data_IF_882581573828
#
_entry.id   IF_882581573828
#
_cell.length_a   1.000
_cell.length_b   1.000
_cell.length_c   1.000
_cell.angle_alpha   90.00
_cell.angle_beta   90.00
_cell.angle_gamma   90.00
#
_symmetry.space_group_name_H-M   'P 1'
#
loop_
_entity.id
_entity.type
_entity.pdbx_description
1 polymer ?
#
# COMPACT_ATOMS: atom_id res chain seq x y z
N UNK A 1 -19.06 8.04 20.56
CA UNK A 1 -19.03 7.41 18.95
C UNK A 1 -18.53 6.44 18.59
N UNK A 2 -16.93 6.49 18.43
CA UNK A 2 -16.03 5.56 18.42
C UNK A 2 -16.51 3.95 18.68
N UNK A 3 -16.87 3.97 20.18
CA UNK A 3 -17.41 2.61 20.72
C UNK A 3 -19.09 2.17 20.44
N UNK A 4 -19.34 3.53 19.90
CA UNK A 4 -20.69 2.67 19.21
C UNK A 4 -20.60 2.50 17.95
N UNK A 5 -19.87 2.68 16.95
CA UNK A 5 -19.26 2.37 15.77
C UNK A 5 -18.95 0.63 15.99
N UNK A 6 -17.70 0.67 16.51
CA UNK A 6 -17.32 -0.47 17.34
C UNK A 6 -18.38 -1.55 17.97
N UNK A 7 -19.35 -1.32 18.39
CA UNK A 7 -20.34 -2.66 19.04
C UNK A 7 -21.13 -2.33 17.85
N UNK A 8 -21.30 -1.25 16.28
CA UNK A 8 -21.88 -1.61 15.25
C UNK A 8 -21.52 -2.83 14.39
N UNK A 9 -20.00 -2.63 14.34
CA UNK A 9 -18.73 -3.57 13.38
C UNK A 9 -18.77 -5.06 14.00
N UNK A 10 -19.05 -5.59 15.43
CA UNK A 10 -18.97 -6.33 16.09
C UNK A 10 -20.19 -6.75 16.44
N UNK A 11 -21.42 -6.69 15.99
CA UNK A 11 -22.57 -6.29 16.70
C UNK A 11 -22.47 -6.91 18.15
N UNK A 12 -21.89 -6.31 19.28
CA UNK A 12 -21.90 -6.55 20.38
C UNK A 12 -21.89 -5.45 20.89
N UNK A 13 -22.90 -4.93 22.22
CA UNK A 13 -23.07 -3.82 22.97
C UNK A 13 -21.80 -3.83 23.52
N UNK A 14 -20.91 -4.16 24.19
CA UNK A 14 -19.83 -4.28 25.00
C UNK A 14 -18.59 -5.27 24.15
N UNK A 15 -18.08 -4.30 23.02
CA UNK A 15 -16.99 -4.70 21.98
C UNK A 15 -16.13 -5.12 22.77
N UNK A 16 -14.92 -6.12 22.19
CA UNK A 16 -14.02 -6.50 23.18
C UNK A 16 -12.71 -6.76 21.85
N UNK A 17 -11.60 -5.58 21.76
CA UNK A 17 -10.21 -6.37 20.74
C UNK A 17 -9.54 -6.54 21.98
N UNK A 18 -9.12 -8.12 21.60
CA UNK A 18 -7.70 -8.66 22.07
C UNK A 18 -6.76 -8.60 21.29
N UNK A 19 -7.31 -9.36 20.13
CA UNK A 19 -6.01 -10.00 18.82
C UNK A 19 -6.17 -8.89 17.68
N UNK A 20 -4.74 -7.76 17.78
CA UNK A 20 -4.62 -6.69 16.79
C UNK A 20 -3.57 -7.39 15.66
N UNK A 21 -3.78 -7.15 14.45
CA UNK A 21 -3.01 -7.11 13.91
C UNK A 21 -2.58 -6.04 12.67
N UNK A 22 -1.24 -5.27 12.47
CA UNK A 22 -0.84 -4.69 11.57
C UNK A 22 0.04 -5.34 10.23
N UNK A 23 -0.77 -5.05 9.01
CA UNK A 23 -0.41 -5.54 7.96
C UNK A 23 0.31 -4.28 7.32
N UNK A 24 1.35 -4.86 6.75
CA UNK A 24 2.51 -4.00 6.13
C UNK A 24 2.56 -5.02 4.33
N UNK A 25 1.46 -4.55 3.75
CA UNK A 25 2.05 -4.45 2.06
C UNK A 25 3.10 -3.76 1.51
N UNK A 26 4.07 -4.80 1.20
CA UNK A 26 5.43 -3.91 0.49
C UNK A 26 5.26 -4.24 -1.29
N UNK A 27 6.23 -2.86 -1.45
CA UNK A 27 6.28 -3.28 -3.19
C UNK A 27 6.70 -1.97 -4.02
N UNK A 28 7.51 -2.30 -5.03
CA UNK A 28 8.55 -1.32 -5.61
C UNK A 28 7.58 -0.49 -6.87
N UNK A 29 8.01 0.81 -7.24
CA UNK A 29 7.21 1.60 -8.25
C UNK A 29 8.49 1.90 -9.50
N UNK A 30 7.81 1.51 -10.38
CA UNK A 30 8.59 1.62 -11.94
C UNK A 30 8.94 3.48 -12.01
N UNK A 31 7.91 4.22 -11.56
CA UNK A 31 7.63 5.22 -11.58
C UNK A 31 9.19 6.23 -10.85
N UNK A 32 9.54 5.41 -10.08
CA UNK A 32 10.85 5.66 -9.49
C UNK A 32 12.35 6.04 -10.86
N UNK A 33 12.08 5.49 -11.83
CA UNK A 33 12.78 5.91 -12.95
C UNK A 33 13.09 7.36 -13.33
N UNK A 34 11.85 7.66 -12.92
CA UNK A 34 11.90 9.28 -13.05
C UNK A 34 12.31 10.36 -12.12
N UNK A 35 12.95 10.05 -10.89
CA UNK A 35 13.62 10.81 -10.09
C UNK A 35 12.61 11.75 -8.75
N UNK A 36 11.59 10.89 -8.53
CA UNK A 36 10.31 11.75 -7.90
C UNK A 36 10.41 11.49 -6.24
N UNK A 37 11.91 10.91 -5.93
CA UNK A 37 11.76 11.29 -4.25
C UNK A 37 13.59 10.87 -3.83
N UNK A 38 13.85 10.88 -2.96
CA UNK A 38 15.36 11.15 -2.47
C UNK A 38 15.76 9.59 -1.95
N UNK A 39 15.19 8.79 -2.19
CA UNK A 39 15.81 7.24 -1.83
C UNK A 39 15.79 6.46 -2.64
N UNK A 40 16.68 5.37 -2.64
CA UNK A 40 16.98 4.40 -3.41
C UNK A 40 15.63 3.78 -3.89
N UNK A 41 15.44 2.85 -4.80
CA UNK A 41 14.87 1.86 -4.89
C UNK A 41 14.78 0.67 -4.11
N UNK A 42 16.31 0.53 -3.47
CA UNK A 42 16.53 -0.90 -2.68
C UNK A 42 16.41 -0.16 -1.12
N UNK A 43 16.09 1.22 -0.62
CA UNK A 43 15.59 1.21 0.59
C UNK A 43 14.34 0.17 0.82
N UNK A 44 13.38 -0.64 -0.01
CA UNK A 44 12.20 -1.20 -0.10
C UNK A 44 12.72 -2.08 0.48
N UNK A 45 13.36 -2.57 0.24
CA UNK A 45 14.04 -4.08 0.90
C UNK A 45 14.86 -3.94 2.45
N UNK A 46 15.87 -3.04 2.35
CA UNK A 46 16.04 -2.46 3.72
C UNK A 46 14.78 -2.54 4.33
N UNK A 47 13.98 -1.79 4.53
CA UNK A 47 13.04 -1.86 5.75
C UNK A 47 12.11 -2.91 5.59
N UNK A 48 12.10 -4.13 4.95
CA UNK A 48 11.58 -5.02 5.30
C UNK A 48 12.18 -5.94 6.18
N UNK A 49 13.67 -6.14 5.46
CA UNK A 49 14.61 -6.46 7.09
C UNK A 49 14.81 -5.80 8.19
N UNK A 50 14.27 -4.59 8.44
CA UNK A 50 13.98 -4.13 9.09
C UNK A 50 12.59 -4.23 10.48
N UNK A 51 12.12 -4.74 9.43
CA UNK A 51 10.84 -4.90 9.86
C UNK A 51 10.34 -6.19 10.56
N UNK A 52 11.13 -7.22 9.95
CA UNK A 52 11.43 -8.55 10.06
C UNK A 52 12.54 -8.74 11.50
N UNK A 53 13.53 -7.87 11.94
CA UNK A 53 14.34 -7.70 12.45
C UNK A 53 13.93 -6.97 13.69
N UNK A 54 12.78 -6.34 13.70
CA UNK A 54 11.94 -5.47 14.99
C UNK A 54 12.30 -4.57 15.28
N UNK A 55 13.19 -3.87 14.39
CA UNK A 55 13.99 -2.33 14.31
C UNK A 55 12.92 -0.99 14.03
N UNK A 56 12.38 -1.29 13.15
CA UNK A 56 11.40 0.01 12.86
C UNK A 56 10.58 0.41 13.53
N UNK A 57 10.06 1.88 13.24
CA UNK A 57 9.38 2.93 14.09
C UNK A 57 7.77 1.87 14.47
N UNK A 58 7.03 1.22 13.62
CA UNK A 58 6.00 0.35 13.62
C UNK A 58 6.32 -0.72 14.59
N UNK A 59 7.29 -1.30 14.37
CA UNK A 59 7.41 -2.51 15.55
C UNK A 59 7.89 -1.84 17.00
N UNK A 60 7.77 -0.89 17.04
CA UNK A 60 7.74 -0.37 18.73
C UNK A 60 6.74 -0.10 19.14
N UNK A 61 5.87 0.36 17.83
CA UNK A 61 4.51 0.68 18.68
C UNK A 61 3.62 -0.28 18.31
N UNK A 62 3.88 -1.52 17.51
CA UNK A 62 2.86 -2.65 17.65
C UNK A 62 3.33 -3.47 18.94
N UNK A 63 4.43 -3.24 19.39
CA UNK A 63 4.56 -3.87 21.12
C UNK A 63 3.88 -3.20 22.18
N UNK A 64 4.11 -2.21 21.85
CA UNK A 64 3.66 -1.41 22.75
C UNK A 64 1.86 -1.35 22.81
N UNK A 65 1.54 -1.87 21.87
CA UNK A 65 0.31 -1.84 21.74
C UNK A 65 -0.59 -3.16 21.61
N UNK A 66 0.47 -4.11 21.63
CA UNK A 66 0.17 -5.60 21.65
C UNK A 66 -0.38 -6.26 20.68
N UNK A 67 -0.12 -5.75 19.46
CA UNK A 67 -0.20 -5.65 17.90
C UNK A 67 0.65 -6.66 17.03
N UNK A 68 0.73 -7.55 16.44
CA UNK A 68 1.21 -8.63 15.91
C UNK A 68 1.61 -7.75 14.33
N UNK A 69 2.59 -7.89 14.15
CA UNK A 69 3.38 -7.31 12.44
C UNK A 69 3.01 -8.00 11.41
N UNK A 70 2.63 -8.31 9.99
CA UNK A 70 2.35 -9.03 9.61
C UNK A 70 2.98 -8.70 7.88
N UNK A 71 4.39 -8.97 7.39
CA UNK A 71 4.76 -8.32 6.34
C UNK A 71 4.77 -9.36 4.89
N UNK A 72 4.14 -8.68 4.42
CA UNK A 72 3.76 -9.19 3.07
C UNK A 72 4.25 -8.75 1.60
N UNK A 73 5.45 -9.24 1.05
CA UNK A 73 5.97 -8.72 -0.12
C UNK A 73 4.96 -9.01 -1.21
N UNK A 74 4.64 -7.90 -2.02
CA UNK A 74 3.43 -7.89 -2.81
C UNK A 74 4.84 -7.85 -4.09
N UNK A 75 5.57 -7.27 -4.42
CA UNK A 75 6.11 -6.62 -5.32
C UNK A 75 7.36 -5.97 -5.30
N UNK A 76 8.34 -6.03 -4.38
CA UNK A 76 9.65 -5.75 -3.94
C UNK A 76 10.56 -6.61 -5.43
N UNK A 77 11.02 -4.90 -5.71
CA UNK A 77 11.70 -5.28 -7.33
C UNK A 77 13.17 -6.21 -6.75
N UNK A 78 14.06 -6.11 -5.44
CA UNK A 78 14.70 -6.91 -5.11
C UNK A 78 14.39 -8.48 -4.54
N UNK A 79 15.23 -9.50 -5.07
CA UNK A 79 14.84 -10.31 -4.28
C UNK A 79 15.41 -10.90 -2.80
N UNK A 80 13.90 -11.17 -2.06
CA UNK A 80 14.04 -11.64 -0.66
C UNK A 80 14.77 -12.64 -0.29
N UNK A 81 15.27 -12.83 1.02
CA UNK A 81 15.57 -14.33 1.32
C UNK A 81 14.22 -14.86 2.41
N UNK A 82 14.12 -15.83 1.89
CA UNK A 82 13.06 -16.82 2.25
C UNK A 82 13.24 -16.66 4.01
N UNK A 83 12.09 -16.23 4.44
CA UNK A 83 12.17 -15.92 5.81
C UNK A 83 10.14 -16.63 6.47
N UNK A 84 10.39 -17.31 7.72
CA UNK A 84 8.97 -17.49 7.91
C UNK A 84 7.98 -16.15 8.64
N UNK A 85 8.86 -15.69 8.64
CA UNK A 85 8.03 -13.97 9.01
C UNK A 85 7.73 -13.22 7.67
N UNK A 86 8.24 -13.20 6.71
CA UNK A 86 7.48 -12.85 5.37
C UNK A 86 6.59 -13.71 4.58
N UNK A 87 5.80 -13.16 4.35
CA UNK A 87 4.54 -13.73 3.37
C UNK A 87 5.19 -13.23 1.74
N UNK A 88 5.62 -13.83 1.32
CA UNK A 88 6.05 -13.61 -0.12
C UNK A 88 4.32 -14.05 -1.10
N UNK A 89 4.38 -12.91 -1.73
CA UNK A 89 3.20 -13.16 -2.63
C UNK A 89 3.33 -11.61 -3.54
N UNK A 90 4.45 -12.28 -4.08
CA UNK A 90 5.10 -11.52 -5.29
C UNK A 90 4.20 -11.48 -6.47
N UNK A 91 3.87 -10.61 -7.15
CA UNK A 91 3.17 -10.28 -8.41
C UNK A 91 4.21 -10.17 -9.70
N UNK A 92 4.67 -9.17 -9.22
CA UNK A 92 6.02 -9.08 -10.66
C UNK A 92 7.10 -8.44 -9.47
N UNK A 93 8.44 -7.93 -10.40
CA UNK A 93 9.55 -7.47 -9.67
C UNK A 93 9.30 -5.40 -9.62
N UNK A 94 8.18 -5.36 -8.63
CA UNK A 94 7.70 -3.63 -9.01
C UNK A 94 6.93 -3.63 -10.22
N UNK A 95 5.74 -2.31 -10.15
CA UNK A 95 5.20 -2.26 -11.23
C UNK A 95 5.86 -1.31 -12.15
N UNK A 96 5.73 -1.23 -13.21
CA UNK A 96 6.13 -0.80 -14.62
C UNK A 96 5.72 0.56 -14.20
N UNK A 97 6.87 1.80 -15.00
CA UNK A 97 7.14 2.97 -14.90
C UNK A 97 5.19 3.72 -15.58
N UNK A 98 4.35 4.28 -14.62
CA UNK A 98 3.38 4.46 -14.80
C UNK A 98 3.24 5.61 -16.00
N UNK A 99 4.45 6.28 -16.18
CA UNK A 99 4.42 7.54 -17.49
C UNK A 99 4.74 6.66 -18.40
N UNK A 100 5.23 5.96 -18.74
CA UNK A 100 5.19 5.08 -20.09
C UNK A 100 4.42 4.29 -20.28
N UNK A 101 3.84 3.61 -19.27
CA UNK A 101 2.34 2.62 -19.64
C UNK A 101 1.84 2.32 -18.61
N UNK A 102 0.79 1.55 -18.43
CA UNK A 102 0.03 1.17 -17.22
C UNK A 102 0.85 0.23 -15.90
N UNK A 103 1.00 0.77 -14.55
CA UNK A 103 1.43 0.20 -13.41
C UNK A 103 1.85 -1.25 -13.34
N UNK A 104 0.38 -1.90 -13.84
CA UNK A 104 0.10 -2.87 -14.20
C UNK A 104 -1.13 -3.71 -14.76
N UNK A 105 -0.98 -4.30 -15.16
CA UNK A 105 -2.12 -5.68 -16.07
C UNK A 105 -3.59 -5.23 -15.01
N UNK A 106 -4.72 -5.16 -15.82
CA UNK A 106 -5.78 -5.69 -14.59
C UNK A 106 -6.36 -6.85 -13.97
N UNK A 107 -6.01 -8.21 -14.65
CA UNK A 107 -5.04 -9.15 -13.68
C UNK A 107 -4.19 -9.15 -12.25
N UNK A 108 -3.16 -8.30 -12.73
CA UNK A 108 -2.26 -8.45 -11.47
C UNK A 108 -2.87 -7.49 -10.52
N UNK A 109 -3.69 -6.27 -10.70
CA UNK A 109 -4.79 -5.69 -10.09
C UNK A 109 -5.51 -5.99 -9.29
N UNK A 110 -6.74 -6.78 -9.84
CA UNK A 110 -7.30 -8.34 -9.42
C UNK A 110 -6.32 -9.22 -8.13
N UNK A 111 -5.21 -9.45 -8.61
CA UNK A 111 -4.39 -10.53 -7.95
C UNK A 111 -3.87 -9.93 -6.85
N UNK A 112 -3.45 -8.84 -6.92
CA UNK A 112 -3.36 -7.83 -5.73
C UNK A 112 -4.18 -7.58 -4.66
N UNK A 113 -5.26 -6.93 -5.27
CA UNK A 113 -6.65 -7.08 -3.94
C UNK A 113 -6.96 -8.70 -3.55
N UNK A 114 -7.52 -9.53 -4.21
CA UNK A 114 -7.14 -11.30 -3.69
C UNK A 114 -5.78 -11.85 -2.83
N UNK A 115 -5.11 -10.79 -2.92
CA UNK A 115 -3.74 -11.19 -2.09
C UNK A 115 -4.10 -10.55 -0.28
N UNK A 116 -3.86 -9.38 -0.34
CA UNK A 116 -4.91 -8.78 0.64
C UNK A 116 -6.20 -9.41 1.14
N UNK A 117 -7.17 -9.41 0.40
CA UNK A 117 -8.40 -10.51 0.89
C UNK A 117 -7.71 -12.03 1.87
N UNK A 118 -6.85 -12.67 1.31
CA UNK A 118 -6.49 -14.21 1.23
C UNK A 118 -5.54 -13.82 3.09
N UNK A 119 -4.98 -12.94 3.14
CA UNK A 119 -4.12 -12.68 3.73
C UNK A 119 -4.99 -11.87 5.33
N UNK A 120 -6.01 -11.07 4.77
CA UNK A 120 -6.96 -11.02 6.68
C UNK A 120 -7.85 -11.92 6.53
N UNK A 121 -8.19 -13.27 5.57
CA UNK A 121 -9.11 -14.14 5.87
C UNK A 121 -8.30 -14.96 6.71
N UNK A 122 -7.20 -15.21 6.44
CA UNK A 122 -6.06 -16.09 7.41
C UNK A 122 -5.85 -15.63 8.42
N UNK A 123 -5.60 -14.13 9.15
CA UNK A 123 -5.68 -13.57 10.13
C UNK A 123 -6.71 -13.83 10.95
N UNK A 124 -8.19 -13.62 10.28
CA UNK A 124 -9.21 -14.18 11.09
C UNK A 124 -9.80 -15.29 11.36
N UNK A 125 -8.93 -16.44 10.87
CA UNK A 125 -9.11 -17.73 11.20
C UNK A 125 -8.20 -17.95 12.40
N UNK A 126 -7.23 -16.94 12.85
CA UNK A 126 -6.33 -17.03 13.88
C UNK A 126 -6.69 -15.63 15.07
N UNK A 127 -8.46 -15.65 14.80
CA UNK A 127 -8.76 -15.53 15.64
C UNK A 127 -8.58 -13.55 15.65
N UNK A 128 -8.59 -12.38 14.86
CA UNK A 128 -8.23 -11.23 14.42
C UNK A 128 -9.23 -10.54 14.64
N UNK A 129 -9.59 -9.45 15.34
CA UNK A 129 -10.46 -8.18 16.05
C UNK A 129 -10.72 -7.45 15.54
N UNK A 130 -9.12 -6.83 15.17
CA UNK A 130 -8.97 -5.53 14.39
C UNK A 130 -7.62 -5.85 13.67
N UNK A 131 -7.51 -4.98 12.41
CA UNK A 131 -6.49 -5.04 11.31
C UNK A 131 -5.55 -3.35 11.66
N UNK A 132 -5.05 -2.83 11.19
CA UNK A 132 -4.04 -1.92 10.72
C UNK A 132 -3.11 -2.21 9.50
N UNK A 133 -3.60 -1.11 8.47
CA UNK A 133 -3.01 -1.23 7.41
C UNK A 133 -1.67 -0.72 7.48
N UNK A 134 -0.58 -0.80 6.80
CA UNK A 134 0.70 -0.21 6.61
C UNK A 134 1.03 -0.77 4.99
N UNK A 135 1.66 0.25 4.25
CA UNK A 135 2.46 0.42 3.08
C UNK A 135 4.45 0.29 3.42
N UNK A 136 4.98 0.11 2.35
CA UNK A 136 6.38 0.26 1.96
C UNK A 136 6.50 0.30 1.17
N UNK A 137 7.16 0.84 0.12
CA UNK A 137 7.64 1.61 -1.48
C UNK A 137 8.29 2.67 -1.71
N UNK A 138 9.47 2.37 -1.93
CA UNK A 138 10.20 3.69 -2.90
C UNK A 138 9.16 4.17 -3.86
N UNK A 139 8.15 5.58 -4.03
CA UNK A 139 7.38 5.78 -5.35
C UNK A 139 6.22 5.58 -4.77
N UNK A 140 6.10 4.81 -3.90
CA UNK A 140 4.45 5.03 -3.68
C UNK A 140 3.89 6.05 -3.10
N UNK A 141 4.34 7.11 -2.99
CA UNK A 141 2.96 8.38 -2.84
C UNK A 141 3.17 9.13 -3.96
N UNK A 142 3.67 8.97 -5.02
CA UNK A 142 3.31 9.47 -6.45
C UNK A 142 2.21 8.63 -6.96
N UNK A 143 2.25 7.28 -6.39
CA UNK A 143 1.09 6.68 -6.99
C UNK A 143 -0.11 6.71 -6.03
N UNK A 144 0.35 6.99 -4.86
CA UNK A 144 -1.17 7.36 -4.17
C UNK A 144 -1.54 8.84 -4.73
N UNK A 145 -1.10 9.57 -5.16
CA UNK A 145 -1.29 11.36 -5.50
C UNK A 145 -2.11 10.81 -6.80
N UNK A 146 -1.20 10.11 -7.89
CA UNK A 146 -2.23 9.72 -8.85
C UNK A 146 -3.34 9.13 -8.87
N UNK A 147 -3.56 8.40 -8.43
CA UNK A 147 -5.05 7.84 -7.42
C UNK A 147 -6.08 8.78 -7.40
N UNK A 148 -5.48 9.36 -6.23
CA UNK A 148 -6.46 10.37 -5.12
C UNK A 148 -6.49 11.42 -6.71
N UNK A 149 -5.52 12.13 -7.66
CA UNK A 149 -6.28 12.94 -8.64
C UNK A 149 -7.12 12.22 -9.60
N UNK A 150 -6.97 11.05 -9.69
CA UNK A 150 -8.07 10.36 -10.93
C UNK A 150 -9.83 10.37 -10.39
N UNK A 151 -9.28 9.57 -8.79
CA UNK A 151 -10.82 9.67 -8.11
C UNK A 151 -11.47 10.86 -7.74
N UNK A 152 -10.33 12.13 -7.10
CA UNK A 152 -11.56 13.05 -6.89
C UNK A 152 -11.68 13.78 -8.33
N UNK A 153 -10.65 13.96 -9.19
CA UNK A 153 -10.58 15.44 -10.08
C UNK A 153 -9.92 16.29 -9.43
N UNK A 154 -9.40 16.44 -8.60
CA UNK A 154 -8.78 17.05 -8.28
C UNK A 154 -7.80 17.56 -8.97
N UNK A 155 -6.84 19.00 -9.05
CA UNK A 155 -5.94 18.82 -9.54
C UNK A 155 -4.00 18.16 -8.84
N UNK A 156 -3.43 17.45 -9.57
CA UNK A 156 -2.60 16.78 -9.07
C UNK A 156 -1.62 17.46 -7.70
N UNK A 157 -1.56 19.29 -8.10
CA UNK A 157 -0.75 20.00 -7.48
C UNK A 157 -1.41 20.20 -6.00
N UNK A 158 -2.76 20.04 -5.75
CA UNK A 158 -3.34 19.85 -4.82
C UNK A 158 -3.25 18.83 -3.62
N UNK A 159 -2.89 17.51 -3.96
CA UNK A 159 -2.97 16.13 -3.22
C UNK A 159 -1.85 15.70 -3.90
N UNK A 160 -0.60 16.68 -3.75
CA UNK A 160 0.58 15.68 -4.03
C UNK A 160 1.57 16.59 -2.79
N UNK A 161 1.81 16.05 -1.97
CA UNK A 161 2.68 16.33 -0.66
C UNK A 161 3.93 16.38 -0.95
N UNK A 162 4.92 16.51 0.36
CA UNK A 162 6.73 16.27 -0.30
C UNK A 162 6.82 15.30 0.47
N UNK A 163 6.07 14.10 0.19
CA UNK A 163 6.36 12.70 1.02
C UNK A 163 7.82 12.60 1.87
N UNK A 164 8.88 11.89 1.59
CA UNK A 164 10.21 11.91 2.26
C UNK A 164 10.74 13.20 2.35
N UNK A 165 10.32 14.41 2.09
CA UNK A 165 10.81 15.52 2.64
C UNK A 165 12.04 16.33 1.34
N UNK A 166 10.75 16.14 0.57
CA UNK A 166 11.40 16.93 -1.13
C UNK A 166 11.43 18.17 -0.83
N UNK A 167 12.54 19.04 -1.85
CA UNK A 167 12.59 20.27 -1.87
C UNK A 167 11.02 20.79 -3.32
N UNK A 168 10.66 22.18 -3.34
CA UNK A 168 10.11 22.77 -4.01
C UNK A 168 10.04 22.53 -5.62
N UNK A 169 11.30 22.70 -5.95
CA UNK A 169 11.55 21.82 -7.56
C UNK A 169 11.55 20.41 -7.42
N UNK A 170 12.01 19.35 -6.13
CA UNK A 170 11.58 18.50 -6.57
C UNK A 170 9.81 18.08 -6.53
N UNK A 171 8.57 18.61 -5.95
CA UNK A 171 7.77 18.49 -5.54
C UNK A 171 7.24 19.18 -7.15
N UNK A 172 7.38 20.11 -7.60
CA UNK A 172 7.05 20.50 -8.90
C UNK A 172 7.07 19.35 -10.01
N UNK A 173 8.38 19.07 -10.07
CA UNK A 173 8.73 17.72 -11.12
C UNK A 173 7.73 16.42 -10.51
N UNK A 174 8.02 16.46 -9.08
CA UNK A 174 6.27 15.12 -8.87
C UNK A 174 5.06 15.26 -9.28
N UNK A 175 4.88 16.63 -9.23
CA UNK A 175 3.63 16.99 -9.89
C UNK A 175 3.21 16.86 -11.55
N UNK A 176 4.75 17.35 -12.43
CA UNK A 176 4.70 17.39 -13.59
C UNK A 176 4.33 15.46 -13.61
N UNK A 177 5.16 14.78 -13.11
CA UNK A 177 5.58 13.24 -14.00
C UNK A 177 4.06 12.57 -13.37
N UNK A 178 2.94 12.88 -12.32
CA UNK A 178 1.87 12.67 -11.75
C UNK A 178 0.94 13.34 -13.19
N UNK A 179 0.98 14.22 -13.46
CA UNK A 179 0.38 14.64 -14.91
C UNK A 179 0.45 14.03 -16.21
N UNK A 180 1.75 13.79 -16.21
CA UNK A 180 2.32 12.76 -17.47
C UNK A 180 1.63 11.36 -17.66
N UNK A 181 1.93 11.29 -16.39
CA UNK A 181 0.92 9.58 -16.44
C UNK A 181 -0.36 9.52 -16.38
N UNK A 182 -1.26 10.08 -15.97
CA UNK A 182 -2.29 10.92 -16.14
C UNK A 182 -3.08 11.01 -17.89
N UNK A 183 -2.18 11.63 -18.12
CA UNK A 183 -2.69 11.86 -19.95
C UNK A 183 -2.33 11.19 -20.48
N UNK A 184 -0.86 9.57 -20.34
CA UNK A 184 -0.80 8.46 -21.19
C UNK A 184 -1.87 7.65 -20.69
N UNK A 185 -2.55 7.53 -19.78
CA UNK A 185 -3.04 6.30 -19.08
C UNK A 185 -4.46 6.60 -19.06
N UNK A 186 -4.63 7.51 -18.68
CA UNK A 186 -6.30 8.21 -18.64
C UNK A 186 -6.89 6.96 -18.35
N UNK A 187 -6.74 6.99 -16.42
CA UNK A 187 -8.02 6.00 -16.12
C UNK A 187 -8.88 6.49 -15.72
N UNK A 188 -10.31 5.75 -15.73
CA UNK A 188 -11.56 6.00 -15.64
C UNK A 188 -11.76 5.92 -14.31
N UNK A 189 -12.51 7.23 -13.22
CA UNK A 189 -12.52 7.34 -12.18
C UNK A 189 -14.06 6.47 -11.64
N UNK A 190 -14.56 6.09 -12.84
CA UNK A 190 -15.71 4.75 -12.41
C UNK A 190 -15.75 3.75 -12.35
N UNK A 191 -13.98 3.46 -12.84
CA UNK A 191 -13.90 2.05 -12.84
C UNK A 191 -12.62 1.96 -11.92
N UNK A 192 -12.64 1.76 -10.18
CA UNK A 192 -11.73 1.74 -9.54
C UNK A 192 -10.42 0.83 -9.85
N UNK A 193 -10.60 -0.27 -10.51
CA UNK A 193 -9.87 -1.32 -10.30
C UNK A 193 -9.11 -0.17 -12.08
N UNK A 194 -9.53 -0.15 -12.88
CA UNK A 194 -8.88 0.62 -14.13
C UNK A 194 -7.92 0.89 -13.66
N UNK A 195 -8.30 2.59 -12.42
CA UNK A 195 -7.37 3.48 -11.90
C UNK A 195 -5.97 2.76 -11.04
N UNK A 196 -6.44 1.88 -10.36
CA UNK A 196 -5.45 0.78 -9.67
C UNK A 196 -4.75 0.64 -10.70
N UNK A 197 -4.84 -0.50 -11.70
CA UNK A 197 -4.15 -0.86 -12.49
C UNK A 197 -2.95 -0.17 -13.65
N UNK A 198 -3.57 1.18 -13.77
CA UNK A 198 -3.29 2.20 -14.58
C UNK A 198 -1.74 3.17 -13.90
N UNK A 199 -1.99 3.22 -12.48
CA UNK A 199 -1.61 4.69 -11.73
C UNK A 199 -1.45 4.21 -10.04
N UNK A 200 -1.46 2.75 -9.93
CA UNK A 200 -1.48 2.25 -8.61
C UNK A 200 -0.67 1.68 -8.31
N UNK A 201 -0.28 0.88 -7.43
CA UNK A 201 1.14 0.06 -6.81
C UNK A 201 0.29 -1.13 -6.11
N UNK A 202 0.91 -2.40 -6.31
CA UNK A 202 0.76 -4.04 -6.19
C UNK A 202 0.61 -3.62 -4.42
N UNK A 203 1.31 -2.95 -3.46
CA UNK A 203 0.85 -2.93 -2.04
C UNK A 203 -0.28 -1.86 -2.11
N UNK A 204 -0.62 -1.29 -2.72
CA UNK A 204 -1.73 -0.14 -3.01
C UNK A 204 -3.20 -1.54 -2.98
N UNK A 205 -2.89 -2.28 -3.77
CA UNK A 205 -4.02 -2.84 -4.22
C UNK A 205 -4.27 -4.15 -3.12
N UNK A 206 -3.25 -4.34 -2.38
CA UNK A 206 -3.05 -5.67 -1.63
C UNK A 206 -3.65 -4.49 0.13
N UNK A 207 -3.70 -3.76 -0.25
CA UNK A 207 -4.43 -2.85 1.54
C UNK A 207 -5.89 -2.34 0.78
N UNK A 208 -6.33 -2.31 -0.30
CA UNK A 208 -7.78 -2.24 -0.74
C UNK A 208 -8.43 -3.60 -0.50
N UNK A 209 -7.50 -4.95 -0.78
CA UNK A 209 -8.06 -6.23 -0.51
C UNK A 209 -8.29 -6.15 1.30
N UNK A 210 -7.39 -6.11 2.18
CA UNK A 210 -7.37 -5.71 3.71
C UNK A 210 -8.29 -4.93 4.03
N UNK A 211 -8.93 -3.80 3.51
CA UNK A 211 -10.05 -2.98 3.93
C UNK A 211 -11.41 -3.70 3.48
N UNK A 212 -11.24 -4.38 1.85
CA UNK A 212 -12.37 -5.03 1.65
C UNK A 212 -12.82 -6.33 2.58
N UNK A 213 -11.55 -6.99 2.81
CA UNK A 213 -12.18 -8.52 3.90
C UNK A 213 -12.42 -8.44 5.28
N UNK A 214 -11.75 -6.55 5.92
CA UNK A 214 -12.30 -6.29 7.03
C UNK A 214 -13.13 -5.84 6.89
N UNK A 215 -14.34 -5.66 6.10
CA UNK A 215 -15.30 -4.87 6.28
C UNK A 215 -16.60 -6.44 5.57
N UNK A 216 -15.79 -7.59 5.44
CA UNK A 216 -16.94 -9.00 5.12
C UNK A 216 -16.70 -9.85 6.05
N UNK A 217 -15.68 -9.29 7.12
CA UNK A 217 -16.25 -10.18 8.39
C UNK A 217 -16.19 -9.49 9.65
#
# INVERSE_FOLDING_TARGET
ELSIQLAGIQAKPIPQIRHKAIIIMAGDHGVVAEGVGNWPQAVTAQMIYNFLSGGAGINVLARQTGARIIVVDMGVATELEASPQLLSRKIAPGTQNMVLSPAMTREQAVRAIETGIEVVASEVANGLDIVGTGDMGIGNTTASSAICAAITGRPVAEVTGRGTGITDEQLAHKVEVINRALVVNRPDPRQPLDVLAKVGGFEIGGLVGVMLAAAAH
#
